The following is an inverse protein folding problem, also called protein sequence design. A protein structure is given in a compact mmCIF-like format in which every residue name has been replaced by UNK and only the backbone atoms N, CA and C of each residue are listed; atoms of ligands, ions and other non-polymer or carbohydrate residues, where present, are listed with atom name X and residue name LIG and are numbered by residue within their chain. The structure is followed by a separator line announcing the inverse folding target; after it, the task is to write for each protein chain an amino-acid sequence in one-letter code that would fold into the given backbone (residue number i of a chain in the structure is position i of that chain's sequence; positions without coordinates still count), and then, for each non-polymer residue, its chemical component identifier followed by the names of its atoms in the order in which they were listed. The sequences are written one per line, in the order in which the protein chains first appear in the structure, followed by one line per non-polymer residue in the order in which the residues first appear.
data_IF_207152807425
#
_entry.id   IF_207152807425
#
_cell.length_a   1.000
_cell.length_b   1.000
_cell.length_c   1.000
_cell.angle_alpha   90.00
_cell.angle_beta   90.00
_cell.angle_gamma   90.00
#
_symmetry.space_group_name_H-M   'P 1'
#
loop_
_entity.id
_entity.type
_entity.pdbx_description
1 polymer ?
#
# COMPACT_ATOMS: atom_id res chain seq x y z
N UNK A 1 -20.20 -8.26 -21.00
CA UNK A 1 -19.23 -7.83 -20.01
C UNK A 1 -20.07 -8.74 -19.34
N UNK A 2 -18.99 -10.15 -18.82
CA UNK A 2 -19.39 -11.16 -17.69
C UNK A 2 -19.18 -9.93 -16.73
N UNK A 3 -20.29 -10.05 -15.92
CA UNK A 3 -20.05 -9.71 -14.14
C UNK A 3 -20.22 -10.83 -13.09
N UNK A 4 -19.45 -10.39 -12.38
CA UNK A 4 -18.87 -11.70 -11.56
C UNK A 4 -18.54 -11.23 -9.69
N UNK A 5 -19.36 -11.84 -8.82
CA UNK A 5 -18.82 -11.79 -7.99
C UNK A 5 -18.91 -10.44 -6.99
N UNK A 6 -20.60 -10.26 -6.38
CA UNK A 6 -20.46 -9.03 -5.11
C UNK A 6 -20.09 -7.21 -5.70
N UNK A 7 -18.67 -7.38 -5.91
CA UNK A 7 -17.90 -6.29 -6.27
C UNK A 7 -17.52 -6.41 -8.03
N UNK A 8 -18.65 -5.67 -8.51
CA UNK A 8 -18.80 -5.18 -10.06
C UNK A 8 -17.33 -5.19 -10.70
N UNK A 9 -16.47 -4.48 -10.03
CA UNK A 9 -14.96 -4.19 -10.17
C UNK A 9 -13.57 -5.05 -10.38
N UNK A 10 -13.95 -6.37 -9.71
CA UNK A 10 -12.77 -7.54 -8.96
C UNK A 10 -12.53 -8.21 -10.26
N UNK A 11 -11.37 -8.56 -10.67
CA UNK A 11 -11.28 -9.36 -11.80
C UNK A 11 -10.50 -10.84 -10.50
N UNK A 12 -11.95 -11.48 -11.18
CA UNK A 12 -12.23 -13.28 -10.35
C UNK A 12 -11.16 -13.92 -11.21
N UNK A 13 -10.56 -13.84 -12.30
CA UNK A 13 -10.09 -14.80 -13.04
C UNK A 13 -8.89 -14.02 -14.03
N UNK A 14 -7.79 -14.61 -14.47
CA UNK A 14 -7.39 -14.49 -15.44
C UNK A 14 -7.70 -13.75 -16.46
N UNK A 15 -7.74 -12.55 -17.42
CA UNK A 15 -8.19 -11.96 -18.71
C UNK A 15 -7.02 -11.40 -19.00
N UNK A 16 -7.23 -11.21 -20.70
CA UNK A 16 -6.23 -11.16 -21.41
C UNK A 16 -6.54 -9.25 -21.49
N UNK A 17 -5.95 -7.83 -21.07
CA UNK A 17 -6.01 -7.06 -21.23
C UNK A 17 -6.88 -6.22 -22.65
N UNK A 18 -7.92 -5.66 -22.46
CA UNK A 18 -8.27 -5.08 -23.77
C UNK A 18 -7.56 -3.03 -23.82
N UNK A 19 -7.62 -2.25 -24.89
CA UNK A 19 -7.00 -0.82 -24.43
C UNK A 19 -7.74 -0.23 -25.90
N UNK A 20 -7.74 0.67 -25.76
CA UNK A 20 -8.42 1.98 -26.93
C UNK A 20 -7.52 1.77 -27.69
N UNK A 21 -7.90 1.64 -28.93
CA UNK A 21 -6.81 2.14 -30.33
C UNK A 21 -7.19 2.89 -30.83
N UNK A 22 -6.21 4.11 -30.46
CA UNK A 22 -6.62 5.67 -31.53
C UNK A 22 -5.71 5.55 -32.53
N UNK A 23 -6.91 6.17 -33.50
CA UNK A 23 -6.90 6.52 -35.02
C UNK A 23 -7.51 8.17 -35.19
N UNK A 24 -6.97 8.71 -36.44
CA UNK A 24 -7.23 10.10 -36.05
C UNK A 24 -8.89 9.94 -36.72
N UNK A 25 -9.25 11.21 -36.17
CA UNK A 25 -10.28 10.91 -36.50
C UNK A 25 -11.61 10.01 -35.52
N UNK A 26 -11.19 9.21 -34.55
CA UNK A 26 -12.27 8.59 -33.46
C UNK A 26 -13.01 9.48 -32.72
N UNK A 27 -14.05 9.29 -32.66
CA UNK A 27 -15.10 10.16 -31.54
C UNK A 27 -15.08 9.13 -30.25
N UNK A 28 -14.60 10.14 -29.15
CA UNK A 28 -14.02 9.24 -27.79
C UNK A 28 -15.76 9.36 -27.10
N UNK A 29 -16.13 8.64 -26.39
CA UNK A 29 -17.00 8.33 -25.21
C UNK A 29 -16.96 7.94 -23.92
N UNK A 30 -17.88 8.09 -23.32
CA UNK A 30 -17.36 7.43 -21.69
C UNK A 30 -16.90 5.98 -21.36
N UNK A 31 -17.61 5.12 -22.57
CA UNK A 31 -16.93 3.95 -22.17
C UNK A 31 -15.44 3.56 -23.22
N UNK A 32 -15.07 4.97 -23.79
CA UNK A 32 -13.52 4.65 -24.08
C UNK A 32 -12.54 4.80 -23.06
N UNK A 33 -12.80 5.86 -22.37
CA UNK A 33 -11.99 5.92 -21.20
C UNK A 33 -12.26 5.64 -20.06
N UNK A 34 -13.28 5.07 -19.86
CA UNK A 34 -13.63 3.35 -18.84
C UNK A 34 -12.36 2.18 -19.19
N UNK A 35 -12.52 1.99 -20.42
CA UNK A 35 -12.00 0.99 -21.08
C UNK A 35 -10.27 1.22 -20.64
N UNK A 36 -10.13 2.84 -20.94
CA UNK A 36 -8.57 2.72 -20.40
C UNK A 36 -8.24 2.63 -19.22
N UNK A 37 -9.14 3.23 -18.05
CA UNK A 37 -9.04 3.40 -16.38
C UNK A 37 -9.25 1.59 -15.97
N UNK A 38 -9.76 0.66 -16.88
CA UNK A 38 -10.07 -0.59 -16.57
C UNK A 38 -8.76 -1.19 -17.16
N UNK A 39 -8.03 -0.92 -18.05
CA UNK A 39 -6.50 -1.50 -18.95
C UNK A 39 -5.39 -0.88 -17.97
N UNK A 40 -5.18 0.07 -17.06
CA UNK A 40 -4.48 0.66 -16.49
C UNK A 40 -4.68 -0.50 -15.00
N UNK A 41 -5.99 -0.43 -14.67
CA UNK A 41 -6.24 -0.62 -13.04
C UNK A 41 -6.20 -2.58 -13.00
N UNK A 42 -6.55 -3.33 -14.44
CA UNK A 42 -6.68 -4.45 -14.53
C UNK A 42 -5.02 -5.07 -14.66
N UNK A 43 -4.12 -4.60 -14.96
CA UNK A 43 -2.79 -4.58 -15.26
C UNK A 43 -2.09 -4.64 -14.04
N UNK A 44 -1.93 -3.40 -12.93
CA UNK A 44 -1.94 -3.33 -11.88
C UNK A 44 -2.36 -3.94 -10.66
N UNK A 45 -3.60 -4.60 -10.56
CA UNK A 45 -4.08 -5.28 -9.67
C UNK A 45 -3.43 -6.46 -10.07
N UNK A 46 -3.65 -7.06 -11.29
CA UNK A 46 -2.92 -8.69 -12.19
C UNK A 46 -1.08 -8.85 -11.27
N UNK A 47 -0.48 -7.92 -11.45
CA UNK A 47 0.41 -7.65 -11.06
C UNK A 47 0.90 -7.66 -9.58
N UNK A 48 0.00 -6.65 -8.98
CA UNK A 48 -0.25 -6.86 -7.18
C UNK A 48 -0.73 -8.50 -6.55
N UNK A 49 -1.20 -9.11 -7.08
CA UNK A 49 -2.21 -10.60 -7.05
C UNK A 49 -1.34 -11.42 -7.51
N UNK A 50 -0.52 -11.51 -8.24
CA UNK A 50 0.60 -12.64 -8.63
C UNK A 50 2.12 -12.26 -8.32
N UNK A 51 2.42 -10.80 -8.12
CA UNK A 51 3.66 -10.91 -7.50
C UNK A 51 3.91 -10.66 -6.47
N UNK A 52 3.12 -9.72 -5.95
CA UNK A 52 3.10 -9.31 -4.20
C UNK A 52 2.41 -10.34 -3.66
N UNK A 53 1.67 -10.34 -3.90
CA UNK A 53 0.09 -11.54 -3.11
C UNK A 53 -1.04 -10.26 -2.19
N UNK A 54 -0.91 -10.61 -1.11
CA UNK A 54 -2.19 -10.10 -0.54
C UNK A 54 -1.85 -9.80 1.06
N UNK A 55 -2.48 -8.88 1.88
CA UNK A 55 -1.71 -8.45 3.01
C UNK A 55 -1.39 -7.15 2.93
N UNK A 56 -1.51 -6.50 4.20
CA UNK A 56 -0.25 -5.27 4.84
C UNK A 56 0.75 -4.75 4.48
N UNK A 57 0.80 -3.99 3.96
CA UNK A 57 2.45 -3.25 3.38
C UNK A 57 2.75 -2.89 4.23
N UNK A 58 2.45 -1.49 4.71
CA UNK A 58 2.85 -0.80 5.56
C UNK A 58 1.77 -0.19 6.36
N UNK A 59 2.38 0.08 8.09
CA UNK A 59 1.17 0.85 8.78
C UNK A 59 0.01 0.17 8.97
N UNK A 60 -1.06 0.59 9.19
CA UNK A 60 -2.54 -0.32 9.25
C UNK A 60 -1.94 -1.35 10.70
N UNK A 61 -1.79 -0.05 11.83
CA UNK A 61 -1.65 -0.69 13.41
C UNK A 61 -2.94 -0.43 13.81
N UNK A 62 -3.86 -1.30 14.28
CA UNK A 62 -4.77 -1.19 15.35
C UNK A 62 -4.43 -0.83 16.56
N UNK A 63 -4.78 -0.03 17.44
CA UNK A 63 -4.67 0.60 19.09
C UNK A 63 -5.51 1.04 19.20
N UNK A 64 -6.11 0.98 20.40
CA UNK A 64 -6.66 1.48 21.55
C UNK A 64 -7.15 3.06 21.25
N UNK A 65 -8.14 3.82 20.77
CA UNK A 65 -8.49 5.37 20.91
C UNK A 65 -8.16 5.88 22.14
N UNK A 66 -8.31 7.12 22.33
CA UNK A 66 -8.40 8.37 23.62
C UNK A 66 -9.64 7.86 24.01
N UNK A 67 -9.37 7.02 25.46
CA UNK A 67 -10.26 6.94 26.17
C UNK A 67 -10.82 4.92 26.20
N UNK A 68 -9.55 4.63 25.55
CA UNK A 68 -9.92 2.75 25.94
C UNK A 68 -10.71 2.21 25.41
N UNK A 69 -11.81 2.42 25.17
CA UNK A 69 -13.21 1.88 24.42
C UNK A 69 -13.61 1.54 23.19
N UNK A 70 -12.73 2.44 22.47
CA UNK A 70 -13.23 2.06 20.56
C UNK A 70 -11.27 2.12 19.84
N UNK A 71 -11.22 1.76 18.96
CA UNK A 71 -10.42 1.33 18.09
C UNK A 71 -9.68 2.45 17.09
N UNK A 72 -8.40 2.74 16.94
CA UNK A 72 -7.94 3.92 15.85
C UNK A 72 -7.58 2.80 15.08
N UNK A 73 -7.13 2.79 13.37
CA UNK A 73 -6.67 2.05 12.46
C UNK A 73 -5.47 3.35 11.85
N UNK A 74 -3.96 3.27 11.99
CA UNK A 74 -3.39 3.77 11.60
C UNK A 74 -2.84 3.90 9.96
N UNK A 75 -2.35 5.18 9.53
CA UNK A 75 -2.39 5.36 8.11
C UNK A 75 -1.27 3.97 8.06
N UNK A 76 -1.64 3.91 6.62
CA UNK A 76 -0.85 2.75 5.90
C UNK A 76 -1.32 2.39 4.69
N UNK A 77 -1.17 0.78 4.36
CA UNK A 77 -1.31 0.58 2.85
C UNK A 77 -1.59 -1.12 2.88
N UNK A 78 -2.41 -1.52 2.35
CA UNK A 78 -2.38 -2.74 1.76
C UNK A 78 -3.25 -3.40 0.11
N UNK A 79 -2.92 -4.51 0.01
CA UNK A 79 -3.30 -5.39 -1.10
C UNK A 79 -4.30 -6.35 -0.61
N UNK A 80 -5.27 -6.36 -1.31
CA UNK A 80 -6.92 -7.13 -1.03
C UNK A 80 -5.83 -8.72 -1.82
N UNK A 81 -7.18 -9.78 -1.72
CA UNK A 81 -6.74 -10.84 -2.29
C UNK A 81 -7.10 -10.65 -4.43
N UNK A 82 -7.48 -9.45 -5.20
CA UNK A 82 -8.05 -9.34 -5.91
C UNK A 82 -6.70 -8.52 -6.48
N UNK A 83 -5.94 -7.86 -5.69
CA UNK A 83 -4.14 -7.00 -5.97
C UNK A 83 -5.00 -5.44 -5.70
N UNK A 84 -6.03 -5.25 -5.14
CA UNK A 84 -6.05 -3.55 -5.28
C UNK A 84 -5.85 -3.38 -3.95
N UNK A 85 -5.32 -1.64 -4.00
CA UNK A 85 -5.07 -0.82 -2.90
C UNK A 85 -5.43 -0.45 -2.54
N UNK A 86 -5.73 -0.89 -0.70
CA UNK A 86 -6.30 -0.02 0.38
C UNK A 86 -5.50 0.83 0.74
N UNK A 87 -5.99 2.34 0.67
CA UNK A 87 -5.37 3.18 1.38
C UNK A 87 -5.69 3.91 2.52
N UNK A 88 -5.17 4.05 3.51
CA UNK A 88 -5.82 5.03 5.07
C UNK A 88 -4.84 6.18 4.91
N UNK A 89 -4.57 6.94 4.62
CA UNK A 89 -4.03 8.07 4.45
C UNK A 89 -3.97 8.95 5.66
N UNK A 90 -4.73 8.95 6.82
CA UNK A 90 -5.00 9.62 8.05
C UNK A 90 -5.29 8.45 9.06
N UNK A 91 -5.21 8.79 9.90
CA UNK A 91 -5.80 7.95 11.40
C UNK A 91 -7.42 8.04 11.27
N UNK A 92 -8.22 6.74 11.28
CA UNK A 92 -9.18 6.13 11.24
C UNK A 92 -10.44 6.93 12.04
N UNK A 93 -11.80 7.40 12.23
CA UNK A 93 -12.15 7.94 13.39
C UNK A 93 -12.47 6.89 13.99
N UNK A 94 -12.15 7.41 15.57
CA UNK A 94 -12.60 5.74 16.63
C UNK A 94 -13.74 5.21 16.14
N UNK A 95 -13.96 3.32 16.32
CA UNK A 95 -14.90 3.18 16.13
C UNK A 95 -15.12 2.13 17.09
N UNK A 96 -16.49 1.93 17.37
CA UNK A 96 -16.69 0.80 18.64
C UNK A 96 -16.29 -0.50 17.92
N UNK A 97 -15.34 -1.33 18.48
CA UNK A 97 -15.07 -2.96 18.30
C UNK A 97 -16.64 -3.87 19.19
N UNK A 98 -17.60 -3.21 19.53
CA UNK A 98 -18.22 -4.29 20.14
C UNK A 98 -19.34 -4.02 18.90
N UNK A 99 -19.25 -3.01 18.42
CA UNK A 99 -20.95 -3.23 16.73
C UNK A 99 -20.14 -3.94 15.63
N UNK A 100 -21.08 -4.79 15.52
CA UNK A 100 -20.53 -5.79 14.13
C UNK A 100 -20.70 -4.79 13.44
N UNK A 101 -19.80 -5.24 12.05
CA UNK A 101 -19.80 -4.42 10.58
C UNK A 101 -20.22 -5.31 9.64
N UNK A 102 -20.94 -5.94 8.65
CA UNK A 102 -21.16 -6.70 7.49
C UNK A 102 -19.91 -6.05 6.64
N UNK A 103 -19.91 -6.85 5.47
CA UNK A 103 -18.76 -6.56 4.02
C UNK A 103 -19.22 -5.18 3.43
N UNK A 104 -20.25 -4.97 3.79
CA UNK A 104 -21.11 -3.49 3.01
C UNK A 104 -20.44 -2.86 4.23
N UNK A 105 -20.23 -2.62 5.42
CA UNK A 105 -20.42 -1.94 6.80
C UNK A 105 -20.81 -1.56 6.87
N UNK A 106 -22.53 -2.12 7.03
CA UNK A 106 -23.80 -1.96 7.90
C UNK A 106 -23.69 -2.26 9.58
N UNK A 107 -24.27 -1.99 10.08
CA UNK A 107 -24.21 -2.63 11.51
C UNK A 107 -24.73 -3.87 11.37
N UNK A 108 -24.29 -4.77 11.83
CA UNK A 108 -24.70 -6.51 12.17
C UNK A 108 -25.10 -7.03 13.27
N UNK A 109 -25.35 -5.98 14.15
CA UNK A 109 -25.57 -6.86 15.37
C UNK A 109 -24.15 -6.06 16.79
N UNK A 110 -24.34 -6.29 17.54
CA UNK A 110 -23.39 -6.15 18.90
C UNK A 110 -22.93 -6.99 20.06
N UNK A 111 -21.79 -7.08 20.19
CA UNK A 111 -21.34 -8.46 20.96
C UNK A 111 -21.62 -7.73 22.63
N UNK A 112 -22.20 -8.66 23.63
CA UNK A 112 -22.69 -8.36 24.77
C UNK A 112 -21.59 -9.03 25.73
N UNK A 113 -21.10 -8.60 26.45
CA UNK A 113 -20.48 -9.09 27.52
C UNK A 113 -18.78 -9.44 27.03
N UNK A 114 -17.74 -10.33 26.94
CA UNK A 114 -16.58 -10.51 26.68
C UNK A 114 -16.36 -11.34 25.51
N UNK A 115 -15.41 -11.40 24.64
CA UNK A 115 -15.62 -12.22 22.99
C UNK A 115 -14.35 -11.91 22.45
N UNK A 116 -14.13 -12.60 21.45
CA UNK A 116 -13.24 -11.87 20.81
C UNK A 116 -13.84 -11.57 18.73
N UNK A 117 -13.41 -10.21 18.64
CA UNK A 117 -13.59 -9.69 17.21
C UNK A 117 -12.22 -10.35 16.21
N UNK A 118 -12.82 -9.78 15.12
CA UNK A 118 -11.77 -9.50 14.20
C UNK A 118 -12.14 -8.43 13.17
N UNK A 119 -11.06 -7.71 13.03
CA UNK A 119 -10.72 -6.57 12.59
C UNK A 119 -9.99 -6.42 11.24
N UNK A 120 -11.22 -6.03 10.09
CA UNK A 120 -10.52 -6.37 8.70
C UNK A 120 -11.03 -4.84 8.30
N UNK A 121 -10.20 -4.92 6.78
CA UNK A 121 -10.20 -3.50 6.15
C UNK A 121 -10.82 -4.38 4.33
N UNK A 122 -11.91 -3.63 3.70
CA UNK A 122 -11.80 -4.16 2.85
C UNK A 122 -12.09 -2.77 1.58
N UNK A 123 -11.70 -2.68 0.13
CA UNK A 123 -11.75 -1.57 -0.17
C UNK A 123 -13.17 -1.50 -0.67
N UNK A 124 -13.43 -0.16 -1.16
CA UNK A 124 -14.47 0.57 -1.31
C UNK A 124 -14.55 1.41 -2.12
N UNK A 125 -15.38 1.77 -3.15
CA UNK A 125 -15.66 3.09 -4.23
C UNK A 125 -16.83 3.56 -3.66
N UNK A 126 -16.86 5.19 -3.84
CA UNK A 126 -17.85 5.76 -3.85
C UNK A 126 -17.52 7.22 -4.77
N UNK A 127 -19.31 7.19 -5.44
CA UNK A 127 -19.60 8.35 -6.22
C UNK A 127 -19.23 9.71 -5.61
N UNK A 128 -18.52 10.63 -5.78
CA UNK A 128 -18.46 11.81 -5.81
C UNK A 128 -18.45 13.02 -6.63
N UNK A 129 -18.47 14.38 -5.88
CA UNK A 129 -18.75 15.60 -6.51
C UNK A 129 -19.51 15.34 -7.45
N UNK A 130 -21.22 15.83 -7.13
CA UNK A 130 -22.52 15.49 -7.77
C UNK A 130 -22.51 16.49 -8.64
N UNK A 131 -22.67 16.03 -10.11
CA UNK A 131 -22.80 17.09 -11.26
C UNK A 131 -24.00 16.98 -12.36
N UNK A 132 -24.26 17.98 -12.82
CA UNK A 132 -25.81 17.91 -13.85
C UNK A 132 -25.84 16.91 -14.90
N UNK A 133 -26.10 15.44 -15.30
CA UNK A 133 -26.18 15.50 -16.58
C UNK A 133 -26.64 15.88 -17.36
N UNK A 134 -26.04 16.60 -18.49
CA UNK A 134 -26.29 18.06 -19.95
C UNK A 134 -26.94 16.82 -20.91
N UNK A 135 -27.40 15.83 -21.21
CA UNK A 135 -28.14 15.03 -22.11
C UNK A 135 -29.35 14.32 -21.14
N UNK A 136 -30.16 14.21 -22.08
CA UNK A 136 -31.41 13.92 -20.82
C UNK A 136 -31.74 12.30 -21.55
N UNK A 137 -31.51 11.18 -20.52
CA UNK A 137 -31.78 10.31 -20.82
C UNK A 137 -33.68 10.03 -20.67
N UNK A 138 -34.44 8.84 -21.11
CA UNK A 138 -35.65 9.40 -20.87
C UNK A 138 -36.28 8.96 -19.23
N UNK A 139 -35.54 9.81 -18.70
CA UNK A 139 -36.33 9.98 -17.25
C UNK A 139 -35.91 11.62 -17.36
N UNK A 140 -37.32 12.37 -17.27
CA UNK A 140 -37.53 13.63 -16.47
C UNK A 140 -37.12 14.16 -15.73
N UNK A 141 -36.56 13.96 -14.84
CA UNK A 141 -36.14 14.63 -13.66
C UNK A 141 -34.23 14.78 -13.58
N UNK A 142 -33.70 15.94 -13.21
CA UNK A 142 -32.80 16.15 -13.84
C UNK A 142 -31.85 15.81 -12.76
N UNK A 143 -31.23 14.55 -13.56
CA UNK A 143 -30.27 13.33 -12.56
C UNK A 143 -28.84 14.14 -12.28
N UNK A 144 -28.51 14.12 -11.16
CA UNK A 144 -27.33 14.28 -11.10
C UNK A 144 -26.30 12.94 -10.88
N UNK A 145 -25.35 12.63 -11.73
CA UNK A 145 -24.52 11.86 -12.06
C UNK A 145 -22.82 12.08 -10.71
N UNK A 146 -22.25 11.36 -10.04
CA UNK A 146 -21.37 11.29 -9.49
C UNK A 146 -19.98 12.02 -10.30
N UNK A 147 -19.06 12.88 -10.28
CA UNK A 147 -18.36 13.21 -11.45
C UNK A 147 -16.82 12.69 -11.10
N UNK A 148 -16.78 12.12 -9.95
CA UNK A 148 -15.33 11.49 -9.41
C UNK A 148 -15.75 10.17 -8.98
N UNK A 149 -15.01 9.05 -8.98
CA UNK A 149 -15.06 7.84 -8.26
C UNK A 149 -13.75 8.20 -7.14
N UNK A 150 -14.22 7.70 -5.86
CA UNK A 150 -13.24 7.99 -4.93
C UNK A 150 -13.03 6.58 -4.00
N UNK A 151 -12.23 6.40 -4.58
CA UNK A 151 -11.54 5.08 -3.38
C UNK A 151 -11.53 4.99 -1.79
N UNK A 152 -11.85 4.22 -1.42
CA UNK A 152 -11.80 4.25 0.09
C UNK A 152 -11.74 3.51 0.78
N UNK A 153 -11.73 2.74 1.89
CA UNK A 153 -12.32 1.40 2.59
C UNK A 153 -13.36 1.71 4.04
N UNK A 154 -13.97 0.23 3.90
CA UNK A 154 -14.86 0.11 5.19
C UNK A 154 -13.91 -0.55 6.22
N UNK A 155 -14.55 -0.20 7.50
CA UNK A 155 -13.84 -1.10 8.54
C UNK A 155 -15.18 -2.12 8.95
N UNK A 156 -14.84 -3.49 8.84
CA UNK A 156 -15.55 -4.89 9.05
C UNK A 156 -15.08 -5.66 10.42
N UNK A 157 -16.07 -5.85 11.19
CA UNK A 157 -15.79 -6.00 12.44
C UNK A 157 -16.83 -7.53 12.59
N UNK A 158 -16.05 -8.21 12.98
CA UNK A 158 -16.81 -9.68 12.40
C UNK A 158 -16.69 -10.57 13.92
N UNK A 159 -17.58 -11.28 14.43
CA UNK A 159 -17.17 -11.80 15.74
C UNK A 159 -16.02 -13.48 15.42
N UNK A 160 -15.48 -13.46 16.13
CA UNK A 160 -14.79 -14.59 16.21
C UNK A 160 -13.05 -14.45 16.26
N UNK A 161 -12.50 -15.68 15.86
CA UNK A 161 -11.15 -15.67 16.34
C UNK A 161 -10.29 -15.86 14.91
N UNK A 162 -9.02 -15.12 14.83
CA UNK A 162 -8.36 -15.16 13.51
C UNK A 162 -7.83 -16.41 13.67
N UNK A 163 -7.88 -17.04 12.23
CA UNK A 163 -6.94 -18.45 11.68
C UNK A 163 -5.47 -17.66 11.32
N UNK A 164 -4.34 -17.72 12.00
CA UNK A 164 -3.17 -17.08 11.60
C UNK A 164 -2.81 -17.92 10.14
N UNK A 165 -2.58 -17.09 8.76
CA UNK A 165 -1.68 -17.47 7.62
C UNK A 165 -0.60 -17.32 8.02
N UNK A 166 -0.19 -19.10 8.56
CA UNK A 166 1.17 -19.01 8.53
C UNK A 166 1.97 -19.51 7.34
N UNK A 167 3.16 -18.44 7.51
CA UNK A 167 4.05 -18.46 6.55
C UNK A 167 4.52 -20.40 6.39
N UNK A 168 3.93 -21.45 5.83
CA UNK A 168 4.30 -22.57 5.76
C UNK A 168 5.47 -22.94 4.43
N UNK A 169 6.33 -23.81 4.07
CA UNK A 169 7.68 -24.23 2.98
C UNK A 169 6.77 -25.23 2.42
N UNK A 170 5.89 -24.91 1.16
CA UNK A 170 5.35 -25.45 0.13
C UNK A 170 6.17 -26.36 0.08
N UNK A 171 7.26 -26.01 -0.23
CA UNK A 171 8.57 -27.31 -0.86
C UNK A 171 8.82 -28.08 -0.06
N UNK A 172 8.53 -29.57 -0.03
CA UNK A 172 8.78 -30.62 0.45
C UNK A 172 10.36 -30.58 0.02
N UNK A 173 11.39 -30.95 0.75
CA UNK A 173 13.06 -31.88 0.72
C UNK A 173 14.07 -30.67 -0.35
N UNK A 174 13.64 -29.70 -0.46
CA UNK A 174 14.39 -28.79 -1.05
C UNK A 174 15.77 -28.81 -0.34
N UNK A 175 15.91 -28.27 0.99
CA UNK A 175 17.20 -28.39 1.65
C UNK A 175 17.29 -30.22 2.28
N UNK A 176 16.43 -30.97 2.00
CA UNK A 176 17.17 -32.09 2.63
C UNK A 176 18.11 -32.89 2.13
N UNK A 177 19.36 -33.07 2.03
CA UNK A 177 19.90 -33.69 1.21
C UNK A 177 19.71 -35.14 1.11
N UNK A 178 20.14 -35.80 -0.38
CA UNK A 178 19.72 -37.01 -0.30
C UNK A 178 20.73 -38.28 0.51
N UNK A 179 19.59 -39.15 1.00
CA UNK A 179 20.55 -40.15 1.84
C UNK A 179 21.79 -40.54 1.41
N UNK A 180 21.88 -41.23 0.26
CA UNK A 180 22.88 -41.73 -0.33
C UNK A 180 24.15 -41.17 -1.03
N UNK A 181 24.15 -39.65 -1.01
CA UNK A 181 24.84 -38.90 -1.62
C UNK A 181 25.34 -37.93 -0.75
N UNK A 182 24.87 -36.83 -0.25
CA UNK A 182 24.95 -35.57 0.83
C UNK A 182 24.87 -34.53 0.15
N UNK A 183 24.72 -34.76 -1.18
CA UNK A 183 24.34 -33.84 -2.02
C UNK A 183 22.83 -33.39 -1.86
N UNK A 184 22.70 -31.90 -1.98
CA UNK A 184 21.31 -31.50 -2.17
C UNK A 184 20.53 -31.30 -3.78
N UNK A 185 19.19 -32.12 -3.38
CA UNK A 185 18.61 -31.84 -4.97
C UNK A 185 18.37 -31.19 -5.62
N UNK A 186 18.47 -31.25 -6.92
CA UNK A 186 18.16 -30.33 -7.96
C UNK A 186 16.88 -29.41 -7.87
N UNK A 187 16.81 -28.24 -7.27
CA UNK A 187 15.47 -27.58 -6.61
C UNK A 187 14.86 -27.49 -8.22
N UNK A 188 15.37 -26.77 -9.29
CA UNK A 188 14.46 -27.09 -10.56
C UNK A 188 13.04 -28.18 -11.10
N UNK A 189 13.30 -29.23 -10.67
CA UNK A 189 11.72 -29.75 -10.82
C UNK A 189 10.51 -29.49 -9.72
N UNK A 190 11.08 -29.37 -8.63
CA UNK A 190 10.16 -29.13 -7.67
C UNK A 190 9.71 -27.21 -7.85
N UNK A 191 10.39 -26.71 -8.17
CA UNK A 191 9.74 -25.38 -8.80
C UNK A 191 9.28 -25.47 -10.16
N UNK A 192 9.71 -26.49 -10.88
CA UNK A 192 8.72 -26.54 -12.26
C UNK A 192 7.28 -27.27 -11.79
N UNK A 193 7.54 -27.86 -11.00
CA UNK A 193 6.07 -28.47 -10.97
C UNK A 193 4.99 -27.21 -10.29
N UNK A 194 5.43 -26.00 -9.52
CA UNK A 194 4.96 -25.74 -8.86
C UNK A 194 4.55 -24.54 -9.54
N UNK A 195 5.19 -23.71 -10.71
CA UNK A 195 5.07 -22.93 -11.45
C UNK A 195 3.89 -23.02 -12.70
N UNK A 196 3.91 -24.39 -12.82
CA UNK A 196 3.09 -25.22 -13.99
C UNK A 196 1.50 -25.49 -13.04
N UNK A 197 1.59 -25.24 -11.94
CA UNK A 197 0.58 -24.86 -11.14
C UNK A 197 -0.88 -23.66 -11.64
N UNK A 198 -2.12 -24.14 -11.55
CA UNK A 198 -2.64 -22.82 -11.94
C UNK A 198 -2.77 -21.45 -10.49
N UNK A 199 -2.77 -20.45 -11.52
CA UNK A 199 -2.53 -19.06 -10.95
C UNK A 199 -3.90 -19.24 -9.48
N UNK A 200 -3.20 -19.11 -8.46
CA UNK A 200 -4.51 -18.88 -7.37
C UNK A 200 -5.49 -17.79 -7.78
N UNK A 201 -6.36 -18.69 -7.49
CA UNK A 201 -8.10 -17.58 -7.60
C UNK A 201 -8.09 -16.56 -6.16
N UNK A 202 -8.25 -15.48 -6.41
CA UNK A 202 -9.10 -14.79 -5.20
C UNK A 202 -10.01 -15.61 -3.96
N UNK A 203 -9.56 -15.95 -3.20
CA UNK A 203 -10.66 -16.63 -2.01
C UNK A 203 -11.68 -15.78 -1.26
N UNK A 204 -12.62 -15.27 -1.08
CA UNK A 204 -13.24 -14.54 0.57
C UNK A 204 -13.78 -12.92 -0.38
N UNK A 205 -14.09 -12.54 0.64
CA UNK A 205 -14.71 -11.00 0.18
C UNK A 205 -13.05 -9.79 0.04
N UNK A 206 -12.27 -10.29 -0.19
CA UNK A 206 -11.21 -9.15 -0.26
C UNK A 206 -10.88 -7.85 1.12
N UNK A 207 -11.75 -8.58 2.22
CA UNK A 207 -11.23 -8.19 3.01
C UNK A 207 -9.64 -8.19 3.80
N UNK A 208 -8.64 -7.43 3.90
CA UNK A 208 -7.77 -8.09 5.19
C UNK A 208 -7.77 -8.00 6.29
N UNK A 209 -7.32 -9.02 6.78
CA UNK A 209 -7.39 -9.00 8.33
C UNK A 209 -6.48 -8.16 9.08
N UNK A 210 -6.40 -7.31 9.50
CA UNK A 210 -5.21 -6.27 10.64
C UNK A 210 -5.11 -6.33 12.24
N UNK A 211 -6.11 -6.93 12.53
CA UNK A 211 -5.97 -7.19 14.07
C UNK A 211 -6.95 -8.59 14.62
N UNK A 212 -6.69 -9.63 15.60
CA UNK A 212 -7.74 -9.73 16.57
C UNK A 212 -7.76 -9.31 17.78
N UNK A 213 -8.81 -9.17 17.99
CA UNK A 213 -8.82 -8.06 19.59
C UNK A 213 -9.63 -9.01 20.43
N UNK A 214 -9.16 -9.02 21.53
CA UNK A 214 -9.65 -9.82 22.87
C UNK A 214 -10.22 -9.12 23.91
N UNK A 215 -11.80 -8.60 23.53
CA UNK A 215 -12.33 -7.86 24.39
C UNK A 215 -12.72 -8.25 25.56
N UNK A 216 -13.03 -7.53 26.52
CA UNK A 216 -12.92 -7.68 28.23
C UNK A 216 -14.72 -7.84 28.25
N UNK A 217 -14.98 -7.91 29.45
CA UNK A 217 -16.61 -7.92 29.74
C UNK A 217 -16.83 -6.72 29.97
N UNK A 218 -15.63 -6.14 30.33
CA UNK A 218 -16.16 -4.35 31.15
C UNK A 218 -14.85 -4.01 31.27
N UNK A 219 -14.18 -2.69 30.50
CA UNK A 219 -13.45 -1.70 31.09
C UNK A 219 -12.49 -1.86 29.40
N UNK A 220 -11.46 -0.97 29.78
CA UNK A 220 -11.02 -0.47 28.44
C UNK A 220 -10.25 -1.35 28.23
N UNK A 221 -10.04 -1.50 26.48
CA UNK A 221 -9.34 -1.84 25.60
C UNK A 221 -7.93 -1.96 25.85
N UNK A 222 -6.29 -2.86 26.21
CA UNK A 222 -5.06 -2.15 26.05
C UNK A 222 -4.30 -3.05 24.73
N UNK A 223 -3.21 -2.56 24.65
CA UNK A 223 -2.79 -3.01 23.73
C UNK A 223 -2.05 -4.51 23.60
N UNK A 224 -2.19 -5.02 24.70
CA UNK A 224 -2.01 -6.33 25.02
C UNK A 224 -3.13 -7.32 24.71
N UNK A 225 -4.25 -6.71 24.47
CA UNK A 225 -5.81 -7.50 23.96
C UNK A 225 -5.54 -7.40 22.15
N UNK A 226 -4.57 -6.97 21.93
CA UNK A 226 -4.72 -6.67 19.84
C UNK A 226 -3.44 -7.12 19.57
N UNK A 227 -3.76 -8.54 19.13
CA UNK A 227 -2.98 -9.16 18.24
C UNK A 227 -3.34 -9.06 16.57
N UNK A 228 -1.91 -8.32 16.30
CA UNK A 228 -1.47 -8.21 14.97
C UNK A 228 -0.97 -9.25 14.45
N UNK A 229 -0.36 -10.20 15.37
CA UNK A 229 0.49 -11.51 14.36
C UNK A 229 0.27 -12.14 13.13
N UNK A 230 -1.71 -12.35 13.60
CA UNK A 230 -2.33 -12.91 12.57
C UNK A 230 -3.10 -11.52 11.37
N UNK A 231 -2.08 -11.10 11.12
CA UNK A 231 -2.70 -10.43 9.36
C UNK A 231 -1.47 -10.95 8.54
N UNK A 232 -2.04 -10.83 7.36
CA UNK A 232 -1.38 -11.26 6.65
C UNK A 232 -0.35 -10.04 5.82
N UNK A 233 1.25 -10.51 5.37
CA UNK A 233 1.82 -9.51 5.35
C UNK A 233 2.46 -9.33 3.75
N UNK A 234 2.54 -8.61 2.85
CA UNK A 234 2.99 -8.75 1.27
C UNK A 234 4.80 -8.07 2.00
N UNK A 235 5.59 -8.84 1.74
CA UNK A 235 6.84 -8.64 1.84
C UNK A 235 7.97 -8.12 1.08
N UNK A 236 8.40 -7.01 0.81
CA UNK A 236 9.20 -6.52 -0.09
C UNK A 236 10.35 -7.48 -0.84
N UNK A 237 10.96 -7.20 -1.92
CA UNK A 237 11.82 -8.02 -2.02
C UNK A 237 13.39 -7.53 -0.77
N UNK A 238 13.48 -6.29 -0.39
CA UNK A 238 14.01 -6.00 -0.05
C UNK A 238 13.48 -6.13 1.47
N UNK A 239 12.46 -6.43 2.41
CA UNK A 239 12.39 -7.23 3.38
C UNK A 239 12.54 -8.54 3.58
N UNK A 240 12.42 -9.59 1.92
CA UNK A 240 12.68 -10.65 2.47
C UNK A 240 14.29 -10.72 2.26
N UNK A 241 14.84 -9.87 1.25
CA UNK A 241 16.43 -10.12 1.31
C UNK A 241 17.37 -10.28 2.67
N UNK A 242 16.27 -8.87 3.67
CA UNK A 242 17.06 -8.61 4.96
C UNK A 242 16.84 -9.73 5.39
N UNK A 243 15.67 -10.78 5.99
CA UNK A 243 15.19 -11.92 6.61
C UNK A 243 16.19 -12.61 6.16
N UNK A 244 16.53 -13.15 4.81
CA UNK A 244 17.82 -14.21 4.34
C UNK A 244 18.85 -14.11 4.86
N UNK A 245 19.57 -12.62 4.80
CA UNK A 245 20.80 -12.23 5.80
C UNK A 245 20.48 -12.63 7.18
N UNK A 246 19.46 -12.02 7.84
CA UNK A 246 19.50 -12.42 9.37
C UNK A 246 19.20 -13.80 9.54
N UNK A 247 18.80 -14.70 8.77
CA UNK A 247 18.62 -16.46 8.89
C UNK A 247 19.90 -16.81 8.74
N UNK A 248 20.37 -16.53 7.68
CA UNK A 248 22.15 -16.78 7.21
C UNK A 248 22.81 -16.27 8.60
N UNK A 249 23.25 -15.20 9.06
CA UNK A 249 23.93 -14.96 9.83
C UNK A 249 23.50 -15.59 11.56
N UNK A 250 22.06 -16.06 11.67
CA UNK A 250 21.37 -17.24 12.47
C UNK A 250 22.51 -18.81 12.39
N UNK A 251 22.28 -19.23 11.25
CA UNK A 251 22.65 -20.41 11.13
C UNK A 251 24.23 -20.19 11.44
N UNK A 252 24.71 -19.20 10.60
CA UNK A 252 26.47 -19.67 11.01
C UNK A 252 26.44 -18.88 13.02
N UNK A 253 26.17 -18.44 13.56
CA UNK A 253 25.81 -17.89 14.85
C UNK A 253 25.67 -19.92 15.79
N UNK A 254 25.61 -20.35 15.04
CA UNK A 254 24.65 -21.67 15.72
C UNK A 254 25.92 -22.83 14.71
N UNK A 255 26.21 -22.72 13.74
CA UNK A 255 27.22 -23.61 13.35
C UNK A 255 28.78 -23.66 13.66
N UNK A 256 29.11 -22.25 14.17
CA UNK A 256 30.37 -21.81 14.92
C UNK A 256 30.65 -22.56 16.07
N UNK A 257 29.55 -23.40 16.72
CA UNK A 257 29.85 -24.48 17.59
C UNK A 257 30.49 -23.22 19.01
N UNK A 258 30.31 -24.34 19.96
CA UNK A 258 30.92 -22.90 21.27
C UNK A 258 32.82 -22.74 21.77
N UNK A 259 32.82 -21.26 21.05
CA UNK A 259 33.98 -20.87 20.60
C UNK A 259 34.73 -21.86 22.00
N UNK A 260 36.26 -22.56 21.91
CA UNK A 260 36.75 -23.28 22.93
C UNK A 260 37.24 -22.38 23.86
N UNK A 261 36.78 -22.45 24.99
CA UNK A 261 37.29 -21.93 26.40
C UNK A 261 38.63 -21.63 26.10
N UNK A 262 39.80 -20.67 25.91
CA UNK A 262 40.99 -20.56 25.84
C UNK A 262 41.17 -21.65 27.10
N UNK A 263 42.10 -22.41 27.10
CA UNK A 263 42.80 -23.34 28.33
C UNK A 263 43.64 -22.40 28.50
N UNK A 264 42.90 -22.17 30.09
CA UNK A 264 44.00 -21.37 31.00
C UNK A 264 45.26 -21.62 30.91
N UNK A 265 46.34 -20.44 30.23
CA UNK A 265 47.50 -20.76 30.24
C UNK A 265 48.20 -20.92 31.28
N UNK A 266 49.06 -21.99 31.56
CA UNK A 266 50.09 -22.21 32.72
C UNK A 266 49.90 -20.89 33.37
N UNK A 267 49.54 -21.10 35.19
CA UNK A 267 50.12 -19.84 35.81
C UNK A 267 52.02 -20.00 35.87
N UNK A 268 52.03 -18.32 35.24
CA UNK A 268 53.67 -18.61 35.35
C UNK A 268 53.91 -18.56 36.68
N UNK A 269 55.40 -19.93 36.67
CA UNK A 269 56.07 -19.81 37.87
C UNK A 269 56.15 -18.90 38.72
N UNK A 270 56.30 -19.02 40.06
CA UNK A 270 56.23 -17.83 40.91
C UNK A 270 57.69 -17.25 40.85
N UNK A 271 58.13 -15.78 40.37
CA UNK A 271 58.45 -14.65 40.13
C UNK A 271 59.60 -14.96 42.23
N UNK A 272 60.87 -15.43 42.11
CA UNK A 272 61.48 -15.12 42.86
C UNK A 272 61.26 -14.23 43.58
N UNK A 273 61.09 -14.07 44.97
CA UNK A 273 61.18 -13.09 46.30
C UNK A 273 61.96 -11.84 46.14
N UNK A 274 62.00 -10.81 45.14
CA UNK A 274 63.07 -9.84 45.72
C UNK A 274 63.91 -9.31 47.20
N UNK A 275 64.92 -9.78 47.36
CA UNK A 275 65.60 -9.24 48.68
C UNK A 275 64.93 -8.16 48.96
N UNK A 276 65.24 -7.53 49.94
CA UNK A 276 64.27 -6.11 50.95
C UNK A 276 65.48 -4.83 50.11
N UNK A 277 65.30 -3.81 49.65
CA UNK A 277 66.06 -2.75 49.21
C UNK A 277 66.42 -1.73 50.39
N UNK A 278 67.39 -0.98 50.92
CA UNK A 278 67.61 -0.37 52.29
C UNK A 278 66.75 0.91 52.19
N UNK A 279 66.06 1.20 52.81
CA UNK A 279 65.54 2.21 52.82
C UNK A 279 66.10 4.56 52.55
N UNK A 280 66.02 4.65 51.51
CA UNK A 280 66.05 6.08 51.30
C UNK A 280 65.17 6.94 51.02
N UNK A 281 64.60 8.35 51.50
CA UNK A 281 65.12 8.97 52.29
C UNK A 281 64.23 10.65 51.94
N UNK A 282 63.93 11.04 52.37
CA UNK A 282 62.36 12.13 52.55
C UNK A 282 62.96 13.35 51.19
N UNK A 283 62.32 13.39 50.56
CA UNK A 283 61.35 14.68 49.78
C UNK A 283 61.94 15.55 49.38
N UNK A 284 61.66 16.28 48.19
CA UNK A 284 60.87 17.48 47.73
C UNK A 284 59.34 17.87 47.64
N UNK A 285 59.22 18.99 48.24
CA UNK A 285 57.57 19.18 47.65
C UNK A 285 57.52 19.57 46.25
N UNK A 286 56.77 19.20 45.60
CA UNK A 286 56.66 19.88 44.47
C UNK A 286 55.29 21.12 44.69
N UNK A 287 55.62 22.09 44.49
CA UNK A 287 54.39 23.48 44.67
C UNK A 287 53.69 23.87 43.39
N UNK A 288 52.15 24.21 44.22
CA UNK A 288 50.81 24.03 43.43
C UNK A 288 51.10 24.64 41.93
N UNK A 289 50.38 23.89 40.87
CA UNK A 289 50.29 24.60 39.67
C UNK A 289 48.82 25.74 40.05
N UNK A 290 48.88 26.00 38.81
CA UNK A 290 47.97 27.45 39.10
C UNK A 290 46.95 27.12 37.74
N UNK A 291 45.74 27.09 38.51
CA UNK A 291 44.07 26.62 38.38
C UNK A 291 44.13 27.56 36.96
N UNK A 292 43.37 26.98 35.47
CA UNK A 292 43.10 27.56 34.98
C UNK A 292 41.93 28.78 34.72
N UNK A 293 41.84 30.08 34.39
CA UNK A 293 40.72 30.87 34.42
C UNK A 293 39.69 30.21 33.92
N UNK A 294 38.64 30.69 34.25
CA UNK A 294 37.15 30.47 33.35
C UNK A 294 36.76 30.97 31.81
N UNK A 295 36.71 30.29 30.86
CA UNK A 295 36.41 31.17 29.40
C UNK A 295 34.93 31.38 29.28
N UNK A 296 34.49 32.62 29.07
CA UNK A 296 33.40 33.52 29.60
C UNK A 296 32.53 32.69 28.35
N UNK A 297 31.43 32.28 28.29
CA UNK A 297 30.34 31.87 27.18
C UNK A 297 29.67 33.14 26.55
N UNK A 298 29.63 32.56 25.03
CA UNK A 298 29.42 33.31 24.21
C UNK A 298 28.48 34.18 24.01
N UNK A 299 27.78 35.59 24.32
CA UNK A 299 26.81 36.11 24.02
C UNK A 299 25.86 35.60 22.75
N UNK A 300 24.55 35.89 23.33
CA UNK A 300 23.58 34.65 22.19
C UNK A 300 23.19 36.24 21.60
N UNK A 301 23.37 36.17 20.19
CA UNK A 301 23.43 36.70 18.71
C UNK A 301 21.83 37.52 18.67
N UNK A 302 21.67 38.33 17.94
CA UNK A 302 20.07 38.57 18.44
C UNK A 302 19.17 38.01 17.50
N UNK A 303 18.21 37.34 17.60
CA UNK A 303 17.32 36.76 16.89
C UNK A 303 16.61 38.07 15.95
N UNK A 304 16.89 38.20 14.73
CA UNK A 304 16.41 38.95 13.44
C UNK A 304 14.94 38.49 13.41
N UNK A 305 14.07 39.02 13.94
CA UNK A 305 12.57 38.97 13.36
C UNK A 305 11.91 38.88 11.82
N UNK A 306 11.55 37.50 11.45
CA UNK A 306 10.99 37.62 9.97
C UNK A 306 10.01 38.59 9.60
N UNK A 307 10.68 39.43 8.74
CA UNK A 307 9.60 40.78 7.92
C UNK A 307 8.84 39.39 7.42
N UNK A 308 7.40 40.25 6.92
CA UNK A 308 6.90 39.72 6.51
C UNK A 308 6.51 39.62 4.74
N UNK A 309 6.76 38.35 4.57
CA UNK A 309 6.69 38.08 3.21
C UNK A 309 5.83 38.58 2.68
N UNK A 310 5.52 39.56 1.20
CA UNK A 310 4.35 40.11 0.78
C UNK A 310 3.89 38.82 -0.01
N UNK A 311 2.37 38.97 0.03
CA UNK A 311 2.26 38.02 -0.86
C UNK A 311 1.76 38.35 -2.88
N UNK A 312 2.82 37.46 -3.49
CA UNK A 312 2.47 37.83 -5.02
C UNK A 312 1.22 37.57 -5.02
N UNK A 313 0.79 39.44 -5.62
CA UNK A 313 -0.48 39.40 -6.69
C UNK A 313 -0.75 38.85 -7.55
N UNK A 314 -1.59 37.69 -7.95
CA UNK A 314 -2.07 37.44 -9.26
C UNK A 314 -1.93 37.96 -10.66
N UNK A 315 -0.98 37.89 -10.74
CA UNK A 315 -0.67 38.64 -12.54
C UNK A 315 -1.92 38.45 -13.45
N UNK A 316 -2.54 39.62 -14.51
CA UNK A 316 -3.92 39.14 -15.32
C UNK A 316 -3.16 38.35 -16.33
N UNK A 317 -4.59 37.83 -16.19
CA UNK A 317 -4.40 36.93 -17.80
C UNK A 317 -4.59 37.07 -19.08
N UNK A 318 -4.17 36.93 -19.74
CA UNK A 318 -4.21 37.48 -21.60
C UNK A 318 -5.11 37.08 -22.13
N UNK A 319 -5.88 38.27 -22.40
CA UNK A 319 -6.68 38.37 -23.47
C UNK A 319 -6.31 38.07 -24.50
N UNK A 320 -7.12 36.84 -25.50
CA UNK A 320 -6.69 35.96 -26.31
C UNK A 320 -7.15 37.05 -27.36
N UNK A 321 -7.08 37.35 -28.86
CA UNK A 321 -7.12 37.80 -29.80
C UNK A 321 -8.48 37.68 -30.24
N UNK A 322 -9.06 38.43 -31.35
CA UNK A 322 -10.41 37.78 -31.75
C UNK A 322 -9.87 37.00 -33.40
N UNK A 323 -10.09 36.10 -33.48
CA UNK A 323 -9.67 35.71 -35.00
C UNK A 323 -10.82 36.47 -35.97
N UNK A 324 -10.04 37.13 -37.23
CA UNK A 324 -10.97 37.50 -37.97
C UNK A 324 -11.86 36.20 -38.73
N UNK A 325 -13.09 37.02 -38.77
CA UNK A 325 -14.43 36.40 -39.70
C UNK A 325 -14.34 36.22 -41.38
N UNK A 326 -13.70 34.86 -42.04
CA UNK A 326 -13.94 35.01 -43.41
C UNK A 326 -14.99 35.29 -43.95
N UNK A 327 -15.70 35.94 -44.48
CA UNK A 327 -16.68 35.99 -45.33
C UNK A 327 -17.03 35.02 -46.36
N UNK A 328 -17.73 34.50 -46.56
CA UNK A 328 -18.29 33.40 -47.07
C UNK A 328 -18.45 34.21 -48.92
N UNK A 329 -17.57 33.72 -49.72
CA UNK A 329 -17.61 34.05 -51.26
C UNK A 329 -18.62 33.62 -51.46
N UNK A 330 -19.24 34.77 -52.51
CA UNK A 330 -20.69 34.00 -53.08
C UNK A 330 -19.96 32.96 -54.65
N UNK A 331 -21.31 32.58 -54.72
CA UNK A 331 -22.00 31.19 -55.67
C UNK A 331 -21.90 31.64 -56.80
N UNK A 332 -21.01 31.31 -57.92
CA UNK A 332 -21.19 32.12 -59.46
C UNK A 332 -22.57 31.46 -60.03
N UNK A 333 -23.13 32.22 -60.76
CA UNK A 333 -24.82 32.30 -61.39
C UNK A 333 -24.42 31.67 -62.89
N UNK A 334 -25.59 30.99 -62.62
CA UNK A 334 -25.58 29.91 -63.97
C UNK A 334 -26.10 31.21 -65.10
N UNK A 335 -25.80 31.12 -66.27
CA UNK A 335 -26.44 31.54 -67.34
C UNK A 335 -27.29 30.64 -67.93
N UNK A 336 -28.26 31.26 -68.52
CA UNK A 336 -29.74 31.16 -69.37
C UNK A 336 -28.96 30.63 -71.04
N UNK A 337 -28.81 29.87 -72.27
CA UNK A 337 -30.03 29.69 -72.54
C UNK A 337 -30.37 29.42 -74.16
N UNK A 338 -29.84 28.64 -74.70
CA UNK A 338 -29.81 29.02 -76.19
C UNK A 338 -31.05 27.95 -76.42
N UNK A 339 -32.34 28.38 -77.44
CA UNK A 339 -32.90 27.20 -78.22
C UNK A 339 -32.07 27.02 -79.22
N UNK A 340 -32.91 25.78 -79.75
CA UNK A 340 -32.51 24.59 -80.66
C UNK A 340 -33.91 24.05 -80.93
N UNK A 341 -34.56 24.21 -82.50
CA UNK A 341 -36.08 23.59 -82.37
C UNK A 341 -36.10 21.83 -82.59
N UNK A 342 -37.65 21.97 -82.57
CA UNK A 342 -38.25 20.30 -82.36
C UNK A 342 -38.39 19.83 -83.79
N UNK A 343 -38.04 18.84 -84.22
CA UNK A 343 -38.22 18.01 -85.32
C UNK A 343 -39.67 17.03 -85.20
N UNK A 344 -40.34 17.17 -86.53
CA UNK A 344 -42.08 17.08 -86.32
C UNK A 344 -41.98 15.20 -86.23
N UNK A 345 -42.98 14.76 -85.77
CA UNK A 345 -43.92 13.39 -86.16
C UNK A 345 -44.26 13.95 -87.37
N UNK A 346 -44.24 12.41 -88.11
CA UNK A 346 -45.62 12.09 -89.23
C UNK A 346 -45.21 10.68 -89.18
N UNK A 347 -46.46 10.10 -89.21
CA UNK A 347 -46.89 8.42 -89.22
C UNK A 347 -46.98 7.56 -90.16
N UNK A 348 -46.82 5.88 -89.72
CA UNK A 348 -47.80 5.09 -90.11
C UNK A 348 -47.03 3.40 -89.23
#
# INVERSE_FOLDING_TARGET
MARFGEDSQAPTRLATPERNAYFFGKLLGVSDFDLEQDYFNSKRWLMNRLLAGSGVVCGLGVAPAAGGTRLVIDPGVAIDGWGREIIVPEQSLPFDPRVLRDAEGNTNGRIEGGGAVVISLCYHECGAEPAPVLAPGCDPEGDCAPSVTREKYRVVVAEGVAVPNGLDCRFTSLFTPAEDSGQLPNPLPALAEHITSACTQPSGGGCILLAQVSLPAEGTITPEMIDIRVRPAVLSHGILLELIFCLARRVQELAAGPVPTPTPAPSPAPAPVPTPAPAPSPTPTAVPTPTPTPTLAPTPRPTVEPVPTRTPVPSPRPTLRPIPTVLPTRTPTRPAGTRVPRPTRRPR
#
